data_IF_569509521366
#
_entry.id   IF_569509521366
#
_cell.length_a   1.000
_cell.length_b   1.000
_cell.length_c   1.000
_cell.angle_alpha   90.00
_cell.angle_beta   90.00
_cell.angle_gamma   90.00
#
_symmetry.space_group_name_H-M   'P 1'
#
loop_
_entity.id
_entity.type
_entity.pdbx_description
1 polymer ?
#
# COMPACT_ATOMS: atom_id res chain seq x y z
N UNK A 1 -3.89 17.68 44.97
CA UNK A 1 -3.71 16.25 44.72
C UNK A 1 -4.66 15.75 43.15
N UNK A 2 -5.69 16.04 44.15
CA UNK A 2 -7.27 15.52 42.56
C UNK A 2 -6.80 16.21 41.48
N UNK A 3 -6.62 17.63 41.60
CA UNK A 3 -6.64 18.55 40.50
C UNK A 3 -5.65 18.15 39.56
N UNK A 4 -4.43 17.56 39.37
CA UNK A 4 -3.73 17.47 38.63
C UNK A 4 -3.89 16.03 38.06
N UNK A 5 -4.61 14.94 38.33
CA UNK A 5 -4.82 13.88 37.40
C UNK A 5 -6.19 14.43 36.66
N UNK A 6 -7.09 15.58 37.31
CA UNK A 6 -7.85 16.11 35.88
C UNK A 6 -7.30 16.73 34.59
N UNK A 7 -5.81 16.72 34.60
CA UNK A 7 -5.33 17.41 33.62
C UNK A 7 -4.42 16.43 33.01
N UNK A 8 -4.53 15.14 32.98
CA UNK A 8 -3.89 13.90 32.21
C UNK A 8 -4.98 13.96 31.41
N UNK A 9 -4.87 13.33 30.05
CA UNK A 9 -5.56 13.39 28.97
C UNK A 9 -5.75 11.57 28.86
N UNK A 10 -7.05 11.65 29.29
CA UNK A 10 -7.90 10.20 28.99
C UNK A 10 -7.98 9.84 27.64
N UNK A 11 -6.72 8.73 27.59
CA UNK A 11 -7.02 7.83 26.32
C UNK A 11 -7.21 7.18 26.41
N UNK A 12 -7.38 5.47 25.85
CA UNK A 12 -7.66 4.59 25.67
C UNK A 12 -6.01 3.60 25.82
N UNK A 13 -5.91 2.85 26.54
CA UNK A 13 -4.60 1.78 26.20
C UNK A 13 -3.83 1.32 24.92
N UNK A 14 -5.18 1.18 24.04
CA UNK A 14 -5.39 0.95 22.48
C UNK A 14 -4.71 1.98 21.57
N UNK A 15 -4.66 3.30 22.00
CA UNK A 15 -4.64 4.37 21.12
C UNK A 15 -3.40 5.01 22.35
N UNK A 16 -2.64 5.08 23.11
CA UNK A 16 -1.55 5.07 23.86
C UNK A 16 -0.55 4.16 23.16
N UNK A 17 -0.71 2.57 22.95
CA UNK A 17 -0.27 1.88 22.57
C UNK A 17 0.14 2.03 20.74
N UNK A 18 -0.68 2.50 20.30
CA UNK A 18 -0.71 3.07 19.17
C UNK A 18 0.05 4.12 18.72
N UNK A 19 0.08 5.26 19.39
CA UNK A 19 0.86 6.52 19.18
C UNK A 19 2.28 5.67 19.66
N UNK A 20 2.69 5.05 20.70
CA UNK A 20 4.06 4.46 20.95
C UNK A 20 4.41 3.99 19.70
N UNK A 21 3.63 3.08 19.15
CA UNK A 21 3.75 2.28 17.78
C UNK A 21 4.22 3.59 16.38
N UNK A 22 3.75 4.14 16.35
CA UNK A 22 3.68 5.40 14.93
C UNK A 22 5.65 5.53 15.15
N UNK A 23 5.97 5.75 16.17
CA UNK A 23 7.67 5.94 16.03
C UNK A 23 8.59 4.67 15.75
N UNK A 24 7.73 3.41 15.36
CA UNK A 24 8.67 2.49 14.92
C UNK A 24 8.26 2.61 13.59
N UNK A 25 9.65 1.23 13.17
CA UNK A 25 9.74 0.80 11.54
C UNK A 25 8.42 0.08 11.39
N UNK A 26 8.07 -0.37 10.18
CA UNK A 26 6.64 -0.89 9.98
C UNK A 26 6.76 -2.58 10.02
N UNK A 27 8.40 -2.57 9.72
CA UNK A 27 9.27 -4.11 9.14
C UNK A 27 10.60 -3.73 10.14
N UNK A 28 10.96 -4.25 11.23
CA UNK A 28 11.98 -4.22 11.84
C UNK A 28 13.14 -3.90 11.04
N UNK A 29 14.70 -2.78 11.50
CA UNK A 29 15.57 -2.69 10.89
C UNK A 29 16.24 -3.99 9.68
N UNK A 30 16.36 -5.01 9.95
CA UNK A 30 16.99 -6.39 9.70
C UNK A 30 17.26 -6.84 8.28
N UNK A 31 16.67 -5.94 7.48
CA UNK A 31 17.34 -6.12 5.99
C UNK A 31 18.48 -5.89 5.49
N UNK A 32 19.58 -6.81 6.38
CA UNK A 32 20.47 -6.95 5.37
C UNK A 32 21.10 -8.59 4.51
N UNK A 33 19.61 -8.83 3.78
CA UNK A 33 20.41 -10.25 2.97
C UNK A 33 21.61 -9.21 2.21
N UNK A 34 23.35 -10.10 2.45
CA UNK A 34 24.08 -9.71 1.37
C UNK A 34 23.28 -9.16 0.18
N UNK A 35 24.51 -8.14 -0.25
CA UNK A 35 24.63 -7.60 -1.37
C UNK A 35 23.86 -6.08 -1.86
N UNK A 36 22.69 -6.54 -1.50
CA UNK A 36 21.87 -4.88 -1.80
C UNK A 36 21.47 -4.19 -0.45
N UNK A 37 21.51 -3.20 -0.84
CA UNK A 37 21.37 -1.54 -0.03
C UNK A 37 20.14 -1.98 0.17
N UNK A 38 19.21 -1.89 1.25
CA UNK A 38 18.06 -1.47 1.71
C UNK A 38 17.57 -0.51 1.03
N UNK A 39 16.39 -0.59 -0.25
CA UNK A 39 15.60 0.71 -0.50
C UNK A 39 15.55 1.89 0.37
N UNK A 40 15.76 2.94 0.20
CA UNK A 40 15.91 4.08 0.41
C UNK A 40 14.19 4.55 1.36
N UNK A 41 13.21 3.67 0.33
CA UNK A 41 11.82 3.76 0.65
C UNK A 41 11.48 3.36 1.95
N UNK A 42 12.26 1.84 2.02
CA UNK A 42 11.70 0.79 2.88
C UNK A 42 12.61 1.18 4.36
N UNK A 43 13.47 2.05 4.21
CA UNK A 43 14.11 3.01 5.26
C UNK A 43 13.18 3.93 6.18
N UNK A 44 12.79 4.75 5.30
CA UNK A 44 11.53 6.03 5.94
C UNK A 44 10.28 5.57 6.12
N UNK A 45 9.90 4.47 6.30
CA UNK A 45 8.64 4.20 6.60
C UNK A 45 8.21 3.73 8.09
N UNK A 46 7.61 4.27 8.31
CA UNK A 46 7.26 4.17 9.57
C UNK A 46 5.98 3.26 10.06
N UNK A 47 5.45 2.64 10.75
CA UNK A 47 3.69 1.94 11.31
C UNK A 47 3.01 3.30 11.17
N UNK A 48 1.89 3.08 10.91
CA UNK A 48 0.95 4.03 10.83
C UNK A 48 1.16 4.89 9.33
N UNK A 49 2.27 4.85 8.34
CA UNK A 49 2.16 5.36 7.46
C UNK A 49 1.62 4.61 6.21
N UNK A 50 0.88 5.37 5.67
CA UNK A 50 -0.39 5.52 4.25
C UNK A 50 0.56 5.45 3.12
N UNK A 51 0.63 4.51 2.06
CA UNK A 51 1.50 4.84 1.22
C UNK A 51 -0.13 4.60 -0.28
N UNK A 52 -0.09 5.66 -0.83
CA UNK A 52 -0.63 5.19 -2.24
C UNK A 52 0.10 4.77 -3.56
N UNK A 53 0.44 3.55 -4.20
CA UNK A 53 0.70 2.65 -5.23
C UNK A 53 -0.04 3.22 -6.43
N UNK A 54 0.18 4.29 -7.39
CA UNK A 54 -0.69 4.26 -8.31
C UNK A 54 0.22 3.74 -9.71
N UNK A 55 -0.71 3.16 -10.36
CA UNK A 55 -0.06 2.99 -12.21
C UNK A 55 -1.07 2.22 -13.00
N UNK A 56 -0.58 1.83 -14.13
CA UNK A 56 -1.78 1.64 -15.22
C UNK A 56 -2.15 0.11 -15.05
N UNK A 57 -2.68 -0.77 -15.42
CA UNK A 57 -2.50 -2.00 -15.59
C UNK A 57 -1.14 -3.00 -15.71
N UNK A 58 -0.82 -3.63 -15.13
CA UNK A 58 0.44 -4.89 -14.72
C UNK A 58 1.39 -3.85 -14.71
N UNK A 59 1.41 -2.79 -14.32
CA UNK A 59 2.72 -1.80 -13.11
C UNK A 59 3.39 -2.19 -12.18
N UNK A 60 3.06 -2.99 -11.87
CA UNK A 60 4.26 -4.11 -11.02
C UNK A 60 3.30 -3.75 -9.31
N UNK A 61 1.88 -3.29 -9.17
CA UNK A 61 1.47 -2.63 -8.17
C UNK A 61 1.28 -4.13 -7.14
N UNK A 62 0.39 -4.96 -7.46
CA UNK A 62 0.30 -5.97 -6.55
C UNK A 62 1.75 -6.74 -6.48
N UNK A 63 2.39 -6.73 -7.13
CA UNK A 63 3.79 -7.47 -7.06
C UNK A 63 4.68 -6.45 -5.69
N UNK A 64 4.90 -5.23 -5.59
CA UNK A 64 5.55 -4.40 -4.74
C UNK A 64 4.37 -4.68 -3.20
N UNK A 65 3.07 -4.55 -3.20
CA UNK A 65 2.45 -5.55 -1.94
C UNK A 65 2.59 -6.27 -1.98
N UNK A 66 3.10 -7.64 -2.77
CA UNK A 66 3.53 -8.87 -2.50
C UNK A 66 4.53 -8.63 -1.30
N UNK A 67 5.56 -7.93 -2.22
CA UNK A 67 6.90 -7.94 -1.55
C UNK A 67 6.82 -7.35 0.21
N UNK A 68 5.83 -6.34 0.42
CA UNK A 68 5.40 -5.77 1.36
C UNK A 68 4.74 -7.07 2.84
N UNK A 69 3.80 -7.47 1.93
CA UNK A 69 3.18 -8.99 3.06
C UNK A 69 4.02 -9.84 2.99
N UNK A 70 5.01 -9.93 2.31
CA UNK A 70 6.53 -10.75 2.36
C UNK A 70 6.97 -10.52 3.74
N UNK A 71 7.79 -9.83 3.95
CA UNK A 71 7.83 -8.77 4.77
C UNK A 71 7.33 -8.84 6.28
N UNK A 72 6.18 -8.77 6.24
CA UNK A 72 5.19 -8.92 7.25
C UNK A 72 4.93 -9.86 7.55
N UNK A 73 4.91 -10.88 7.17
CA UNK A 73 4.23 -12.32 7.68
C UNK A 73 5.32 -13.37 7.78
N UNK A 74 6.58 -13.46 7.32
CA UNK A 74 7.48 -13.62 7.17
C UNK A 74 8.46 -14.37 8.60
N UNK A 75 8.86 -15.58 8.92
CA UNK A 75 9.39 -15.62 10.44
C UNK A 75 10.31 -14.52 10.79
N UNK A 76 10.91 -14.12 11.63
CA UNK A 76 11.55 -12.93 12.18
C UNK A 76 13.16 -13.95 12.55
N UNK A 77 12.93 -14.29 13.77
CA UNK A 77 14.39 -15.41 14.14
C UNK A 77 13.78 -16.61 14.30
N UNK A 78 14.76 -17.66 13.88
CA UNK A 78 14.37 -19.15 14.64
C UNK A 78 16.05 -19.47 14.74
N UNK A 79 16.15 -20.25 15.91
CA UNK A 79 17.12 -21.20 16.16
C UNK A 79 18.64 -20.50 15.82
N UNK A 80 18.94 -19.37 16.25
CA UNK A 80 20.12 -18.08 15.65
C UNK A 80 19.92 -17.65 13.88
N UNK A 81 18.82 -18.11 13.03
CA UNK A 81 19.06 -17.58 11.58
C UNK A 81 17.83 -16.84 11.64
N UNK A 82 18.26 -15.49 10.60
CA UNK A 82 17.55 -14.42 10.70
C UNK A 82 17.16 -14.50 9.34
N UNK A 83 15.57 -14.07 9.05
CA UNK A 83 14.41 -14.76 7.56
C UNK A 83 14.36 -13.23 7.37
N UNK A 84 14.49 -12.16 8.24
CA UNK A 84 14.21 -10.97 7.54
C UNK A 84 12.75 -10.62 7.89
N UNK A 85 12.05 -11.38 8.36
CA UNK A 85 10.17 -10.93 8.76
C UNK A 85 10.41 -10.73 10.26
N UNK A 86 8.86 -10.33 10.22
CA UNK A 86 8.27 -9.86 11.02
C UNK A 86 7.18 -10.38 11.96
N UNK A 87 6.60 -11.84 11.36
CA UNK A 87 6.04 -12.65 12.03
C UNK A 87 5.04 -11.75 12.44
N UNK A 88 4.19 -10.85 11.51
CA UNK A 88 3.13 -10.16 11.84
C UNK A 88 1.79 -10.35 11.07
N UNK A 89 0.66 -10.49 11.64
CA UNK A 89 -0.73 -10.34 10.87
C UNK A 89 -0.30 -9.30 9.69
N UNK A 90 -0.66 -9.67 7.59
CA UNK A 90 -1.18 -8.89 7.19
C UNK A 90 -2.98 -9.04 6.88
N UNK A 91 -3.54 -7.96 6.58
CA UNK A 91 -4.88 -7.88 6.09
C UNK A 91 -4.86 -7.14 4.70
N UNK A 92 -5.14 -7.88 3.67
CA UNK A 92 -5.22 -7.56 2.42
C UNK A 92 -7.03 -7.90 1.89
N UNK A 93 -7.56 -6.26 1.55
CA UNK A 93 -8.85 -6.62 1.03
C UNK A 93 -8.59 -6.28 -0.51
N UNK A 94 -8.77 -7.18 -1.16
CA UNK A 94 -8.90 -7.51 -2.41
C UNK A 94 -9.81 -7.62 -3.18
N UNK A 95 -10.10 -6.26 -3.87
CA UNK A 95 -11.29 -5.77 -3.92
C UNK A 95 -11.57 -6.00 -5.51
N UNK A 96 -10.26 -6.55 -6.23
CA UNK A 96 -9.90 -6.39 -7.78
C UNK A 96 -10.39 -7.93 -8.16
N UNK A 97 -9.83 -8.54 -7.11
CA UNK A 97 -9.84 -10.54 -7.14
C UNK A 97 -8.73 -10.86 -7.93
N UNK A 98 -7.70 -9.83 -7.63
CA UNK A 98 -6.44 -10.11 -8.27
C UNK A 98 -5.33 -10.88 -7.44
N UNK A 99 -5.56 -10.70 -6.00
CA UNK A 99 -4.50 -11.22 -5.25
C UNK A 99 -4.22 -12.84 -5.03
N UNK A 100 -2.98 -13.01 -5.54
CA UNK A 100 -3.13 -14.83 -5.91
C UNK A 100 -2.37 -15.03 -4.89
N UNK A 101 -2.73 -16.09 -3.74
CA UNK A 101 -2.30 -16.75 -2.72
C UNK A 101 -1.12 -17.78 -3.19
N UNK A 102 -1.23 -18.40 -4.30
CA UNK A 102 -0.51 -19.10 -4.67
C UNK A 102 0.53 -18.40 -5.18
N UNK A 103 0.34 -17.61 -5.92
CA UNK A 103 1.66 -16.79 -6.18
C UNK A 103 2.70 -15.94 -5.13
N UNK A 104 2.05 -15.79 -3.98
CA UNK A 104 3.00 -15.35 -2.55
C UNK A 104 2.97 -16.65 -1.74
N UNK A 105 2.58 -17.73 -2.19
CA UNK A 105 3.11 -18.64 -1.48
C UNK A 105 4.54 -19.08 -2.23
N UNK A 106 4.38 -19.09 -3.54
CA UNK A 106 5.47 -19.56 -4.33
C UNK A 106 7.09 -18.77 -3.74
N UNK A 107 6.23 -17.21 -3.77
CA UNK A 107 7.47 -16.02 -3.81
C UNK A 107 8.07 -16.63 -2.05
N UNK A 108 7.50 -16.59 -1.11
CA UNK A 108 7.79 -17.01 0.28
C UNK A 108 8.48 -18.46 0.46
N UNK A 109 8.01 -19.54 -0.37
CA UNK A 109 8.68 -20.62 -0.13
C UNK A 109 10.10 -20.03 -0.78
N UNK A 110 10.23 -19.43 -2.05
CA UNK A 110 11.39 -19.69 -2.47
C UNK A 110 12.54 -18.55 -1.39
N UNK A 111 12.49 -17.84 -1.17
CA UNK A 111 12.56 -17.08 0.02
C UNK A 111 13.38 -17.88 0.92
N UNK A 112 12.66 -18.68 1.68
CA UNK A 112 12.99 -19.18 2.69
C UNK A 112 13.79 -20.37 2.59
N UNK A 113 13.69 -21.43 1.10
CA UNK A 113 14.70 -22.10 1.06
C UNK A 113 15.74 -21.63 0.24
N UNK A 114 15.98 -20.51 0.35
CA UNK A 114 17.70 -19.35 -0.32
C UNK A 114 17.86 -19.23 0.86
N UNK A 115 17.36 -19.36 2.08
CA UNK A 115 18.19 -19.27 3.27
C UNK A 115 18.02 -20.79 4.06
N UNK A 116 17.24 -21.44 3.80
CA UNK A 116 17.63 -22.59 4.22
C UNK A 116 18.16 -23.99 3.05
N UNK A 117 19.10 -23.89 2.32
CA UNK A 117 19.35 -24.55 1.31
C UNK A 117 19.07 -26.04 1.30
N UNK A 118 19.54 -26.27 2.70
CA UNK A 118 19.76 -27.79 3.07
C UNK A 118 18.26 -28.54 3.49
N UNK A 119 17.23 -27.47 4.04
CA UNK A 119 16.32 -27.78 5.21
C UNK A 119 15.07 -27.30 4.09
N UNK A 120 14.83 -28.09 3.19
CA UNK A 120 13.31 -27.47 2.27
C UNK A 120 12.20 -27.94 3.08
N UNK A 121 12.12 -28.84 3.92
CA UNK A 121 10.91 -29.62 4.95
C UNK A 121 10.90 -28.56 5.83
N UNK A 122 11.79 -27.45 6.62
CA UNK A 122 11.64 -26.81 7.55
C UNK A 122 11.37 -25.60 6.84
N UNK A 123 11.64 -25.31 5.55
CA UNK A 123 11.36 -23.64 4.74
C UNK A 123 9.74 -23.93 4.41
N UNK A 124 9.43 -25.41 3.85
CA UNK A 124 7.65 -25.85 3.98
C UNK A 124 6.87 -25.68 4.70
N UNK A 125 7.11 -26.02 6.00
CA UNK A 125 6.54 -25.53 7.06
C UNK A 125 6.64 -24.14 7.70
N UNK A 126 7.74 -23.53 7.63
CA UNK A 126 7.29 -22.01 7.81
C UNK A 126 7.04 -21.14 6.94
N UNK A 127 6.66 -21.64 5.79
CA UNK A 127 6.01 -20.99 4.76
C UNK A 127 4.69 -21.12 4.87
N UNK A 128 3.79 -22.58 5.52
CA UNK A 128 2.47 -22.72 5.77
C UNK A 128 2.23 -22.02 7.18
N UNK A 129 3.22 -22.11 7.51
CA UNK A 129 3.06 -21.59 9.32
C UNK A 129 2.85 -19.97 9.22
N UNK A 130 3.59 -19.04 7.89
CA UNK A 130 3.62 -17.71 7.48
C UNK A 130 2.20 -17.33 7.50
N UNK A 131 1.73 -18.46 6.59
CA UNK A 131 0.43 -17.97 5.62
C UNK A 131 -0.99 -17.60 6.67
N UNK A 132 -0.57 -18.18 7.81
CA UNK A 132 -1.77 -18.23 8.82
C UNK A 132 -1.82 -16.95 9.56
N UNK A 133 -0.87 -15.70 8.81
CA UNK A 133 -0.96 -14.71 9.24
C UNK A 133 -1.50 -13.65 8.15
N UNK A 134 -1.83 -14.65 7.09
CA UNK A 134 -2.22 -13.49 5.99
C UNK A 134 -3.97 -13.80 6.20
N UNK A 135 -4.68 -12.68 5.56
CA UNK A 135 -5.87 -12.51 6.00
C UNK A 135 -6.52 -11.53 4.91
N UNK A 136 -7.28 -12.32 3.85
CA UNK A 136 -7.88 -12.20 2.45
C UNK A 136 -8.71 -11.45 2.45
N UNK A 137 -9.96 -11.07 2.58
CA UNK A 137 -11.10 -10.11 2.16
C UNK A 137 -11.49 -9.52 1.30
N UNK A 138 -12.21 -9.84 0.40
CA UNK A 138 -12.73 -9.93 -1.18
C UNK A 138 -14.32 -8.85 -0.78
N UNK A 139 -14.18 -7.58 -0.70
CA UNK A 139 -15.69 -6.93 -0.48
C UNK A 139 -15.87 -6.50 -1.87
N UNK A 140 -16.88 -6.60 -2.17
CA UNK A 140 -17.67 -6.02 -4.05
C UNK A 140 -18.29 -5.50 -3.95
N UNK A 141 -18.13 -4.47 -3.03
CA UNK A 141 -18.44 -2.66 -3.13
C UNK A 141 -17.58 -1.95 -2.29
N UNK A 142 -17.91 -0.40 -2.23
CA UNK A 142 -17.43 0.36 -1.15
C UNK A 142 -17.83 0.53 -0.05
N UNK A 143 -19.21 0.24 0.19
CA UNK A 143 -20.14 -0.31 1.35
C UNK A 143 -19.67 -0.95 2.11
N UNK A 144 -19.54 -2.51 1.40
CA UNK A 144 -19.12 -3.70 1.86
C UNK A 144 -17.61 -3.31 2.39
N UNK A 145 -16.47 -2.78 1.57
CA UNK A 145 -14.96 -2.53 1.74
C UNK A 145 -15.24 -1.27 3.35
N UNK A 146 -15.71 -0.74 3.47
CA UNK A 146 -16.13 -0.04 4.66
C UNK A 146 -16.24 -0.54 5.92
N UNK A 147 -17.48 -1.24 5.58
CA UNK A 147 -17.86 -1.77 6.77
C UNK A 147 -17.43 -3.02 7.32
N UNK A 148 -16.68 -3.61 6.24
CA UNK A 148 -15.75 -4.48 6.63
C UNK A 148 -14.10 -3.99 7.71
N UNK A 149 -13.81 -3.03 6.68
CA UNK A 149 -12.31 -2.05 7.99
C UNK A 149 -13.09 -1.86 9.42
N UNK A 150 -14.53 -1.19 8.94
CA UNK A 150 -15.05 -0.52 10.75
C UNK A 150 -14.87 -1.76 11.59
N UNK A 151 -15.22 -2.96 10.83
CA UNK A 151 -15.45 -4.29 11.87
C UNK A 151 -14.04 -4.82 12.02
N UNK A 152 -12.94 -4.66 11.70
CA UNK A 152 -11.77 -5.28 11.72
C UNK A 152 -11.24 -5.26 12.97
N UNK A 153 -11.29 -4.29 13.68
CA UNK A 153 -11.09 -4.25 15.25
C UNK A 153 -11.50 -5.76 15.91
N UNK A 154 -12.63 -5.76 16.05
CA UNK A 154 -13.53 -6.51 16.41
C UNK A 154 -12.92 -8.08 15.83
N UNK A 155 -12.81 -8.20 14.45
CA UNK A 155 -12.11 -9.29 13.62
C UNK A 155 -10.52 -9.67 14.54
N UNK A 156 -9.92 -8.57 14.85
CA UNK A 156 -8.63 -8.51 15.08
C UNK A 156 -8.62 -9.48 16.34
N UNK A 157 -9.46 -8.81 17.87
CA UNK A 157 -9.42 -9.11 18.62
C UNK A 157 -10.42 -11.03 19.14
N UNK A 158 -11.25 -11.40 18.16
CA UNK A 158 -11.38 -12.26 17.77
C UNK A 158 -10.68 -13.71 17.07
N UNK A 159 -10.10 -13.26 15.83
CA UNK A 159 -9.59 -14.12 15.38
C UNK A 159 -8.32 -14.35 15.41
N UNK A 160 -7.53 -13.27 15.51
CA UNK A 160 -6.25 -13.30 15.34
C UNK A 160 -5.66 -12.47 16.64
N UNK A 161 -5.49 -12.66 18.24
CA UNK A 161 -5.51 -11.94 18.76
C UNK A 161 -4.19 -12.12 19.55
N UNK A 162 -3.20 -13.05 19.03
CA UNK A 162 -1.93 -13.50 19.00
C UNK A 162 -0.99 -12.33 18.19
N UNK A 163 -1.30 -11.90 17.30
CA UNK A 163 -0.62 -11.42 16.06
C UNK A 163 -1.02 -10.00 15.98
N UNK A 164 -0.38 -8.62 16.05
CA UNK A 164 -0.87 -7.41 15.83
C UNK A 164 -0.76 -7.42 14.67
N UNK A 165 -1.31 -6.79 14.06
CA UNK A 165 -1.49 -6.07 12.51
C UNK A 165 -0.63 -5.25 11.89
N UNK A 166 0.45 -5.41 11.58
CA UNK A 166 1.44 -4.97 10.66
C UNK A 166 1.24 -4.32 9.16
N UNK A 167 0.56 -5.27 8.45
CA UNK A 167 0.29 -4.87 7.02
C UNK A 167 -1.59 -4.56 7.05
N UNK A 168 -2.07 -3.39 6.70
CA UNK A 168 -3.07 -3.58 6.09
C UNK A 168 -3.02 -2.77 4.46
N UNK A 169 -3.87 -3.50 3.62
CA UNK A 169 -3.67 -3.01 2.00
C UNK A 169 -5.06 -2.98 1.79
N UNK A 170 -5.56 -1.99 0.61
CA UNK A 170 -6.34 -2.25 -0.42
C UNK A 170 -6.12 -2.36 -1.46
N UNK A 171 -5.87 -3.78 -2.62
CA UNK A 171 -5.70 -3.63 -3.93
C UNK A 171 -6.82 -4.14 -4.90
N UNK A 172 -7.70 -2.80 -5.47
CA UNK A 172 -7.30 -1.45 -5.18
C UNK A 172 -8.64 -0.74 -4.84
N UNK A 173 -7.80 0.62 -4.61
CA UNK A 173 -8.91 1.68 -4.28
C UNK A 173 -10.26 1.56 -4.93
N UNK A 174 -9.36 1.56 -6.65
CA UNK A 174 -10.75 2.01 -7.76
C UNK A 174 -11.11 1.05 -8.21
N UNK A 175 -11.11 -0.54 -8.16
CA UNK A 175 -11.94 -1.63 -8.14
C UNK A 175 -13.70 -1.06 -8.30
N UNK A 176 -14.02 0.05 -7.46
CA UNK A 176 -15.79 0.39 -7.79
C UNK A 176 -15.74 1.82 -8.62
N UNK A 177 -14.80 2.45 -9.04
CA UNK A 177 -14.91 3.34 -9.49
C UNK A 177 -15.86 3.76 -10.75
N UNK A 178 -15.89 2.78 -12.09
CA UNK A 178 -16.61 2.81 -12.75
C UNK A 178 -18.39 2.54 -12.73
N UNK A 179 -18.09 1.87 -11.70
CA UNK A 179 -19.63 1.33 -11.20
C UNK A 179 -20.26 2.18 -10.64
N UNK A 180 -19.72 3.24 -9.19
CA UNK A 180 -20.17 4.07 -8.38
C UNK A 180 -20.77 5.18 -9.68
N UNK A 181 -19.33 5.98 -10.24
CA UNK A 181 -19.73 6.55 -10.93
C UNK A 181 -21.16 6.58 -11.87
N UNK A 182 -21.56 5.38 -12.70
CA UNK A 182 -22.54 5.15 -13.18
C UNK A 182 -23.64 5.38 -12.43
N UNK A 183 -23.51 4.42 -11.11
CA UNK A 183 -24.82 4.42 -10.38
C UNK A 183 -24.89 6.21 -10.08
N UNK A 184 -24.11 6.97 -9.74
CA UNK A 184 -24.10 8.44 -9.54
C UNK A 184 -24.61 9.49 -10.91
N UNK A 185 -24.20 9.34 -11.90
CA UNK A 185 -24.90 9.82 -12.85
C UNK A 185 -26.28 9.12 -13.43
N UNK A 186 -26.60 7.83 -13.50
CA UNK A 186 -28.12 7.79 -13.20
C UNK A 186 -28.59 8.18 -12.18
N UNK A 187 -28.58 8.49 -11.03
CA UNK A 187 -29.48 9.54 -9.97
C UNK A 187 -29.43 10.86 -9.93
N UNK A 188 -28.16 11.59 -10.76
CA UNK A 188 -28.40 12.73 -11.11
C UNK A 188 -29.57 13.08 -12.08
N UNK A 189 -29.76 11.96 -13.04
CA UNK A 189 -30.58 12.37 -14.27
C UNK A 189 -32.12 12.08 -13.99
N UNK A 190 -32.42 11.70 -12.83
CA UNK A 190 -33.23 11.34 -12.37
C UNK A 190 -34.37 12.41 -12.31
N UNK A 191 -35.77 12.47 -12.63
CA UNK A 191 -36.18 13.80 -12.60
C UNK A 191 -37.12 13.71 -11.19
N UNK A 192 -37.64 15.08 -10.03
CA UNK A 192 -37.82 15.13 -8.87
C UNK A 192 -37.17 14.57 -7.88
N UNK A 193 -35.75 14.70 -7.75
CA UNK A 193 -34.56 13.92 -6.76
C UNK A 193 -33.66 15.58 -6.28
N UNK A 194 -34.17 16.79 -5.14
CA UNK A 194 -33.31 17.13 -4.93
C UNK A 194 -32.14 16.39 -4.47
N UNK A 195 -31.05 16.83 -4.53
CA UNK A 195 -29.69 16.03 -4.15
C UNK A 195 -29.54 16.42 -2.41
N UNK A 196 -29.50 15.07 -1.89
CA UNK A 196 -29.65 14.61 -0.55
C UNK A 196 -28.31 15.46 0.15
N UNK A 197 -28.39 16.52 0.85
CA UNK A 197 -27.36 16.95 1.74
C UNK A 197 -26.40 15.93 2.38
N UNK A 198 -27.24 15.39 2.67
CA UNK A 198 -26.46 13.96 3.69
C UNK A 198 -26.13 12.64 3.09
N UNK A 199 -25.90 12.39 1.50
CA UNK A 199 -25.68 11.45 0.65
C UNK A 199 -24.20 11.72 0.75
N UNK A 200 -23.29 11.30 1.72
CA UNK A 200 -21.52 10.67 1.96
C UNK A 200 -21.41 10.12 1.01
N UNK A 201 -20.47 10.29 0.24
CA UNK A 201 -19.73 9.49 -0.79
C UNK A 201 -19.12 8.11 -0.10
N UNK A 202 -19.39 7.00 -0.53
CA UNK A 202 -18.83 5.38 -0.03
C UNK A 202 -17.89 5.14 0.55
N UNK A 203 -16.52 5.79 -0.44
CA UNK A 203 -15.27 6.59 -0.65
C UNK A 203 -15.14 7.18 0.98
N UNK A 204 -15.85 8.26 1.19
CA UNK A 204 -15.57 8.67 2.50
C UNK A 204 -15.51 7.91 3.90
N UNK A 205 -16.71 7.05 3.84
CA UNK A 205 -16.77 5.62 4.90
C UNK A 205 -15.76 4.78 4.52
N UNK A 206 -15.26 4.32 3.61
CA UNK A 206 -13.70 3.55 3.70
C UNK A 206 -12.15 4.56 4.30
N UNK A 207 -12.02 5.76 3.71
CA UNK A 207 -11.13 6.50 4.42
C UNK A 207 -11.12 6.77 5.77
N UNK A 208 -11.93 7.22 6.55
CA UNK A 208 -13.11 7.31 8.05
C UNK A 208 -12.56 6.00 8.58
N UNK A 209 -12.88 4.85 7.90
CA UNK A 209 -12.72 3.27 8.36
C UNK A 209 -11.15 3.17 8.82
N UNK A 210 -9.76 3.65 7.38
CA UNK A 210 -8.69 3.66 7.34
C UNK A 210 -8.36 4.40 8.66
N UNK A 211 -8.70 5.79 8.24
CA UNK A 211 -8.44 6.73 9.64
C UNK A 211 -8.44 6.32 11.02
N UNK A 212 -9.61 5.58 11.50
CA UNK A 212 -9.67 5.00 12.46
C UNK A 212 -9.09 3.79 12.83
N UNK A 213 -8.77 2.97 11.71
CA UNK A 213 -7.71 1.55 12.26
C UNK A 213 -6.43 2.17 12.51
N UNK A 214 -5.94 3.35 11.87
CA UNK A 214 -4.20 3.84 12.03
C UNK A 214 -4.07 4.23 13.02
N UNK A 215 -5.47 5.32 13.67
CA UNK A 215 -4.76 5.69 15.45
C UNK A 215 -5.63 4.39 15.79
N UNK A 216 -6.19 3.60 15.93
CA UNK A 216 -6.17 2.82 16.68
C UNK A 216 -5.58 1.30 17.33
N UNK A 217 -4.34 0.81 15.98
CA UNK A 217 -3.65 -0.27 15.39
C UNK A 217 -2.23 0.35 15.14
N UNK A 218 -2.38 1.22 14.56
CA UNK A 218 -1.56 1.93 13.50
C UNK A 218 -0.20 0.99 12.76
N UNK A 219 -1.12 -0.27 11.76
CA UNK A 219 -0.56 -1.08 10.86
C UNK A 219 -0.21 0.13 10.03
N UNK A 220 0.76 -0.09 9.06
CA UNK A 220 1.26 0.06 7.43
C UNK A 220 0.27 0.16 6.35
N UNK A 221 0.28 1.03 6.13
CA UNK A 221 -1.32 1.03 4.90
C UNK A 221 -0.74 1.13 3.45
N UNK A 222 -1.57 0.26 2.55
CA UNK A 222 -0.85 0.30 1.66
C UNK A 222 -2.37 0.54 0.66
N UNK A 223 -2.47 1.63 0.14
CA UNK A 223 -4.07 1.85 -0.77
C UNK A 223 -2.89 2.13 -2.48
N UNK A 224 -3.25 0.57 -3.68
CA UNK A 224 -3.31 0.61 -4.89
C UNK A 224 -4.31 1.18 -5.40
N UNK A 225 -4.20 2.01 -6.51
CA UNK A 225 -4.71 2.61 -7.10
C UNK A 225 -4.42 2.99 -9.07
N UNK A 226 -5.52 2.46 -9.92
CA UNK A 226 -5.56 2.74 -10.83
C UNK A 226 -4.61 4.27 -11.57
N UNK A 227 -3.81 4.67 -12.74
CA UNK A 227 -2.89 5.53 -13.34
C UNK A 227 -3.90 5.69 -14.59
N UNK A 228 -4.91 6.43 -14.80
CA UNK A 228 -5.55 6.30 -15.57
C UNK A 228 -5.23 7.78 -16.56
N UNK A 229 -4.99 8.28 -15.74
CA UNK A 229 -4.56 9.92 -16.98
C UNK A 229 -3.49 10.93 -16.27
N UNK A 230 -2.41 10.52 -17.16
CA UNK A 230 -1.10 11.69 -16.97
C UNK A 230 -1.59 12.81 -16.81
N UNK A 231 -0.53 13.18 -15.38
CA UNK A 231 -0.88 14.99 -15.36
C UNK A 231 0.20 16.07 -16.36
N UNK A 232 -0.46 16.76 -16.30
CA UNK A 232 0.25 17.94 -17.35
C UNK A 232 1.54 17.75 -16.85
N UNK A 233 2.70 17.67 -17.80
CA UNK A 233 4.16 18.20 -17.54
C UNK A 233 4.02 19.62 -16.79
N UNK A 234 3.93 19.86 -15.83
CA UNK A 234 4.88 21.29 -14.93
C UNK A 234 5.87 21.45 -14.62
N UNK A 235 6.92 21.77 -15.94
CA UNK A 235 8.48 21.88 -15.80
C UNK A 235 8.92 21.26 -14.97
N UNK A 236 9.23 19.90 -15.54
CA UNK A 236 10.03 19.12 -14.65
C UNK A 236 10.17 17.47 -15.92
N UNK A 237 10.83 16.62 -15.60
CA UNK A 237 11.16 15.31 -16.50
C UNK A 237 10.43 14.03 -15.89
N UNK A 238 9.84 14.25 -15.25
CA UNK A 238 8.99 14.13 -14.33
C UNK A 238 7.43 14.06 -14.55
N UNK A 239 6.77 12.58 -14.47
CA UNK A 239 5.15 12.55 -14.96
C UNK A 239 4.09 11.24 -13.94
N UNK A 240 3.26 12.27 -13.23
CA UNK A 240 2.46 11.48 -12.50
C UNK A 240 1.07 11.15 -12.71
N UNK A 241 0.39 10.37 -12.20
CA UNK A 241 -1.10 10.54 -12.83
C UNK A 241 -1.98 11.31 -12.35
N UNK A 242 -2.83 11.67 -12.42
CA UNK A 242 -3.83 12.29 -12.20
C UNK A 242 -4.69 11.47 -10.74
N UNK A 243 -5.35 11.96 -9.73
CA UNK A 243 -6.22 11.50 -8.89
C UNK A 243 -7.61 11.34 -9.92
N UNK A 244 -8.36 10.30 -9.98
CA UNK A 244 -9.63 10.16 -10.64
C UNK A 244 -11.05 9.78 -9.28
N UNK A 245 -10.15 9.71 -8.12
CA UNK A 245 -11.43 9.55 -7.13
C UNK A 245 -11.72 10.31 -6.38
N UNK A 246 -13.22 10.92 -6.38
CA UNK A 246 -13.29 11.69 -5.49
C UNK A 246 -13.21 11.99 -3.83
N UNK A 247 -12.65 12.93 -3.72
CA UNK A 247 -12.58 12.59 -2.00
C UNK A 247 -11.85 12.10 -1.21
N UNK A 248 -10.97 11.59 -2.23
CA UNK A 248 -8.95 10.62 -1.81
C UNK A 248 -8.53 11.76 -1.69
N UNK A 249 -7.57 11.07 -0.69
CA UNK A 249 -6.38 11.97 0.04
C UNK A 249 -5.61 12.57 -1.34
N UNK A 250 -5.19 14.26 -0.97
CA UNK A 250 -4.58 14.07 -1.96
C UNK A 250 -2.70 14.67 -1.09
N UNK A 251 -2.02 14.40 -2.07
CA UNK A 251 -0.86 14.77 -1.19
C UNK A 251 -0.92 16.12 -1.16
N UNK A 252 -0.80 16.73 -0.11
CA UNK A 252 -0.12 18.50 -0.32
C UNK A 252 1.63 18.80 -0.16
N UNK A 253 1.52 19.45 -1.07
CA UNK A 253 3.14 19.83 -1.19
C UNK A 253 3.60 20.80 0.05
N UNK A 254 2.79 21.52 0.42
CA UNK A 254 2.59 22.21 1.26
C UNK A 254 2.07 21.93 2.73
N UNK A 255 2.79 21.42 3.27
CA UNK A 255 2.29 21.22 4.67
C UNK A 255 3.11 22.07 6.16
N UNK A 256 2.71 23.54 6.32
CA UNK A 256 3.11 24.12 7.64
C UNK A 256 2.05 23.18 8.62
N UNK A 257 3.46 22.52 9.75
CA UNK A 257 3.12 21.58 10.55
C UNK A 257 1.97 22.38 11.85
N UNK A 258 1.81 23.77 11.21
CA UNK A 258 0.95 25.03 12.44
C UNK A 258 -0.12 25.18 12.29
N UNK A 259 -1.10 24.42 10.95
CA UNK A 259 -2.53 24.74 10.78
C UNK A 259 -3.06 22.99 11.40
N UNK A 260 -3.50 22.92 12.64
CA UNK A 260 -4.25 22.39 13.20
C UNK A 260 -5.43 23.64 13.20
N UNK A 261 -6.44 23.04 12.90
CA UNK A 261 -7.85 24.62 13.46
C UNK A 261 -8.17 24.23 14.79
N UNK A 262 -7.20 25.25 15.15
CA UNK A 262 -7.85 25.76 16.61
C UNK A 262 -9.32 26.24 16.73
N UNK A 263 -10.31 25.20 16.77
CA UNK A 263 -11.54 26.13 17.08
C UNK A 263 -12.21 24.33 17.43
N UNK A 264 -12.21 24.67 18.67
CA UNK A 264 -13.15 23.61 19.63
C UNK A 264 -14.03 24.67 20.55
N UNK A 265 -15.03 25.34 20.12
CA UNK A 265 -16.22 25.33 20.59
C UNK A 265 -17.59 25.19 19.87
N UNK A 266 -18.26 24.18 20.11
CA UNK A 266 -19.16 23.55 19.52
C UNK A 266 -19.75 21.94 19.61
N UNK A 267 -20.87 21.62 19.63
CA UNK A 267 -21.02 20.30 19.78
C UNK A 267 -21.70 19.93 18.47
N UNK A 268 -20.93 19.49 17.69
CA UNK A 268 -21.08 19.14 16.28
C UNK A 268 -19.80 18.07 16.31
N UNK A 269 -20.53 16.76 15.37
CA UNK A 269 -20.31 15.34 15.91
C UNK A 269 -18.39 15.39 14.97
N UNK A 270 -17.48 15.10 15.40
CA UNK A 270 -16.22 15.50 15.33
C UNK A 270 -15.63 14.87 13.96
N UNK A 271 -15.59 16.26 12.99
CA UNK A 271 -14.81 16.18 11.67
C UNK A 271 -14.01 15.19 11.64
N UNK A 272 -14.08 13.74 10.65
CA UNK A 272 -13.09 12.67 10.41
C UNK A 272 -12.10 13.79 9.99
N UNK A 273 -11.16 13.42 10.17
CA UNK A 273 -9.34 13.80 10.62
C UNK A 273 -9.15 13.01 9.20
N UNK A 274 -8.74 13.78 7.99
CA UNK A 274 -8.75 12.84 6.45
C UNK A 274 -7.73 11.85 6.96
N UNK A 275 -7.41 10.64 6.60
CA UNK A 275 -6.76 10.10 6.37
C UNK A 275 -5.16 10.57 5.59
N UNK A 276 -4.08 10.62 6.91
CA UNK A 276 -2.94 11.40 5.68
C UNK A 276 -2.39 10.47 5.20
N UNK A 277 -1.63 10.97 3.56
CA UNK A 277 -0.91 10.21 2.72
C UNK A 277 0.52 10.55 3.16
N UNK A 278 1.46 9.51 3.46
CA UNK A 278 2.40 10.13 3.69
C UNK A 278 3.40 9.82 2.50
N UNK A 279 3.08 8.39 1.70
CA UNK A 279 3.88 8.41 -0.05
C UNK A 279 2.91 8.22 -0.67
N UNK A 280 3.19 8.66 -2.28
CA UNK A 280 2.82 8.34 -3.30
C UNK A 280 3.89 8.09 -4.32
N UNK A 281 3.57 6.47 -4.36
CA UNK A 281 4.40 5.89 -5.35
C UNK A 281 3.38 5.90 -7.07
N UNK A 282 4.19 6.57 -8.11
CA UNK A 282 3.72 6.06 -9.14
C UNK A 282 4.80 5.25 -10.10
N UNK A 283 4.44 4.19 -10.06
CA UNK A 283 5.18 3.11 -10.81
C UNK A 283 4.60 3.15 -12.37
N UNK A 284 5.91 3.17 -13.19
CA UNK A 284 5.49 3.44 -15.32
C UNK A 284 6.51 1.94 -15.11
N UNK A 285 5.72 1.05 -16.42
CA UNK A 285 6.74 0.15 -16.98
C UNK A 285 7.28 1.10 -18.12
N UNK A 286 8.33 0.61 -18.17
CA UNK A 286 9.70 1.00 -18.45
C UNK A 286 9.10 0.79 -20.44
N UNK A 287 9.12 2.38 -20.80
CA UNK A 287 8.48 2.95 -22.12
C UNK A 287 9.68 2.13 -22.98
N UNK A 288 9.27 0.93 -23.72
CA UNK A 288 10.21 0.55 -25.17
C UNK A 288 9.31 1.01 -26.40
N UNK A 289 10.02 2.02 -26.91
CA UNK A 289 9.56 2.82 -27.69
C UNK A 289 9.25 1.57 -29.12
N UNK A 290 7.79 1.92 -29.72
CA UNK A 290 7.66 0.92 -31.32
C UNK A 290 8.67 0.86 -32.56
N UNK A 291 8.77 0.17 -32.80
CA UNK A 291 9.36 0.01 -34.08
C UNK A 291 9.59 1.45 -34.77
N UNK A 292 10.45 2.06 -35.33
CA UNK A 292 9.97 3.09 -36.40
C UNK A 292 9.24 2.67 -37.27
N UNK A 293 8.41 3.61 -38.18
CA UNK A 293 7.55 3.27 -39.22
C UNK A 293 8.14 2.35 -40.53
N UNK A 294 9.61 2.96 -40.75
CA UNK A 294 10.37 2.81 -42.22
C UNK A 294 11.54 1.66 -41.60
N UNK A 295 11.22 1.03 -40.30
CA UNK A 295 12.86 0.06 -39.91
C UNK A 295 12.64 -1.05 -40.96
N UNK A 296 13.45 -1.34 -41.48
CA UNK A 296 13.69 -2.66 -42.52
C UNK A 296 13.92 -4.06 -40.81
N UNK A 297 13.35 -4.94 -41.48
CA UNK A 297 13.09 -6.46 -41.02
C UNK A 297 14.13 -6.92 -40.33
N UNK A 298 15.17 -6.65 -41.38
CA UNK A 298 16.64 -6.72 -40.65
C UNK A 298 17.18 -6.38 -39.58
N UNK A 299 17.02 -4.72 -39.73
CA UNK A 299 17.35 -3.75 -38.56
C UNK A 299 15.97 -3.73 -37.59
N UNK A 300 15.27 -3.94 -37.92
CA UNK A 300 14.57 -4.67 -36.35
C UNK A 300 14.44 -5.81 -35.61
N UNK A 301 15.11 -6.87 -36.61
CA UNK A 301 15.40 -8.03 -35.86
C UNK A 301 16.73 -8.20 -34.72
N UNK A 302 17.44 -7.05 -35.76
CA UNK A 302 18.55 -6.44 -34.64
C UNK A 302 18.78 -5.56 -33.78
N UNK A 303 17.91 -4.89 -33.62
CA UNK A 303 17.44 -4.17 -32.63
C UNK A 303 16.65 -4.64 -31.68
N UNK A 304 15.77 -6.03 -31.94
CA UNK A 304 15.07 -6.99 -30.77
C UNK A 304 16.05 -7.52 -30.17
N UNK A 305 17.39 -8.17 -30.93
CA UNK A 305 17.91 -9.17 -30.46
C UNK A 305 19.25 -8.12 -29.50
N UNK A 306 19.79 -6.94 -29.88
CA UNK A 306 20.88 -6.26 -29.15
C UNK A 306 20.43 -5.22 -27.57
N UNK A 307 19.08 -4.71 -27.54
CA UNK A 307 18.43 -4.49 -26.56
C UNK A 307 17.05 -4.82 -25.92
N UNK A 308 16.02 -4.67 -27.40
CA UNK A 308 15.01 -4.60 -26.49
C UNK A 308 14.40 -5.86 -25.83
N UNK A 309 14.49 -7.29 -26.48
CA UNK A 309 14.84 -8.27 -25.67
C UNK A 309 15.34 -8.34 -24.52
N UNK A 310 15.95 -7.97 -24.30
CA UNK A 310 17.28 -7.79 -22.91
C UNK A 310 16.21 -6.90 -21.84
N UNK A 311 15.47 -5.35 -22.23
CA UNK A 311 14.52 -4.67 -21.66
C UNK A 311 13.42 -5.46 -21.17
N UNK A 312 12.68 -6.06 -22.46
CA UNK A 312 11.93 -6.89 -21.83
C UNK A 312 11.87 -8.20 -20.80
N UNK A 313 13.00 -8.57 -21.01
CA UNK A 313 13.24 -9.83 -19.96
C UNK A 313 13.77 -9.78 -18.91
N UNK A 314 14.53 -8.21 -18.77
CA UNK A 314 14.83 -7.54 -17.27
C UNK A 314 13.61 -7.26 -16.33
N UNK A 315 12.34 -6.91 -16.90
CA UNK A 315 11.36 -6.90 -16.15
C UNK A 315 11.12 -5.76 -15.42
N UNK A 316 12.04 -4.70 -15.83
CA UNK A 316 12.22 -3.78 -14.76
C UNK A 316 11.23 -2.52 -14.70
N UNK A 317 10.64 -2.31 -13.70
CA UNK A 317 9.58 -0.81 -13.31
C UNK A 317 10.32 0.15 -12.84
N UNK A 318 9.95 1.30 -13.29
CA UNK A 318 10.24 2.51 -12.90
C UNK A 318 9.37 3.07 -12.07
N UNK A 319 9.48 3.21 -10.30
CA UNK A 319 8.69 3.76 -9.22
C UNK A 319 9.17 5.05 -9.19
N UNK A 320 8.25 5.86 -9.19
CA UNK A 320 8.60 7.72 -8.44
C UNK A 320 8.06 7.83 -7.15
N UNK A 321 8.51 8.09 -6.43
CA UNK A 321 8.49 8.36 -5.08
C UNK A 321 8.29 9.92 -4.35
N UNK A 322 6.99 9.89 -3.91
CA UNK A 322 6.78 11.30 -3.48
C UNK A 322 6.27 11.05 -1.50
N UNK A 323 7.14 12.02 -0.91
CA UNK A 323 7.55 11.94 0.38
C UNK A 323 6.48 12.87 1.43
N UNK A 324 5.11 13.43 1.26
CA UNK A 324 4.88 14.25 2.74
C UNK A 324 5.65 15.15 3.20
N UNK A 325 5.66 16.08 3.42
CA UNK A 325 6.41 16.85 4.05
C UNK A 325 8.19 17.31 3.01
N UNK A 326 8.62 16.49 2.11
CA UNK A 326 10.03 16.08 1.27
C UNK A 326 9.63 17.11 -0.53
N UNK A 327 10.34 17.50 -1.00
CA UNK A 327 10.65 17.93 -2.04
C UNK A 327 10.99 17.00 -3.11
N UNK A 328 12.14 16.53 -2.85
CA UNK A 328 12.62 15.51 -3.43
C UNK A 328 12.28 14.69 -3.84
N UNK A 329 11.59 14.08 -5.43
CA UNK A 329 11.32 12.70 -5.79
C UNK A 329 12.80 11.98 -5.69
N UNK A 330 12.28 10.83 -4.82
CA UNK A 330 13.18 9.62 -5.18
C UNK A 330 13.18 8.29 -5.98
N UNK A 331 13.56 7.59 -6.03
CA UNK A 331 13.13 6.59 -7.25
C UNK A 331 13.55 5.15 -7.18
N UNK A 332 12.27 4.17 -6.82
CA UNK A 332 12.93 2.55 -6.95
C UNK A 332 12.69 2.03 -7.96
N UNK A 333 13.28 0.75 -7.97
CA UNK A 333 13.44 -0.10 -9.62
C UNK A 333 12.34 -1.23 -8.64
N UNK A 334 11.67 -1.94 -9.68
CA UNK A 334 11.25 -3.46 -9.20
C UNK A 334 11.57 -3.89 -10.50
N UNK A 335 12.17 -5.03 -9.77
CA UNK A 335 12.27 -6.29 -11.08
C UNK A 335 11.78 -7.87 -10.38
N UNK A 336 10.66 -7.88 -11.29
CA UNK A 336 9.88 -8.75 -11.05
C UNK A 336 10.46 -10.21 -11.81
N UNK A 337 10.85 -11.41 -10.65
CA UNK A 337 10.94 -12.76 -11.78
C UNK A 337 10.12 -13.63 -11.18
N UNK A 338 10.00 -14.89 -11.80
CA UNK A 338 9.18 -16.05 -11.14
C UNK A 338 9.72 -16.42 -9.95
N UNK A 339 10.65 -15.86 -9.49
CA UNK A 339 11.29 -16.60 -8.01
C UNK A 339 11.19 -15.12 -6.76
N UNK A 340 11.38 -13.84 -7.27
CA UNK A 340 11.35 -12.62 -6.33
C UNK A 340 10.86 -11.48 -6.78
N UNK A 341 10.74 -10.53 -6.17
CA UNK A 341 10.25 -9.46 -6.48
C UNK A 341 11.15 -8.88 -5.38
N UNK A 342 12.35 -8.04 -6.49
CA UNK A 342 13.44 -7.35 -5.88
C UNK A 342 13.02 -5.33 -6.42
N UNK A 343 13.83 -5.07 -5.12
CA UNK A 343 13.72 -3.96 -4.67
C UNK A 343 14.78 -3.02 -4.93
N UNK A 344 15.01 -2.56 -5.87
CA UNK A 344 16.76 -1.59 -5.74
C UNK A 344 16.55 -0.17 -5.93
N UNK A 345 17.35 0.93 -6.09
CA UNK A 345 17.99 2.00 -6.39
C UNK A 345 18.64 2.15 -7.01
N UNK A 346 18.56 3.15 -8.06
CA UNK A 346 19.70 3.78 -8.71
C UNK A 346 19.98 5.18 -8.14
#
# INVERSE_FOLDING_TARGET
>A
MASLLNEIPRESLQNLLSSVRLQAPPFGHHISTEGYASAPLLSSLSRGDVIEVQGPASSGKTHLLYHFVLLCIAPSRQMSIDFGGNRLAAVVYDTDASFDVARLHQLLLTRLSLVLPHNIEMARRLTEESLHRLHVFRPTSLLQLATSLLHLPLYHKVSIPEHEIGLLAVDSMSAFYWTDRFIAEQMRNMPQREPDPSSVNPLQHVLTALGRLRLSHAPFIILTNWGLNLAARSSGPVTFYKQHLHSFPVYSENHDASTLPSSMTGDLLPTPMPLPLTHHITLSPVSIPPFAPEISLHDAVQQEVEYRRSMVQKGEITGLVRTTGRQEITRLTLYITPENVHIGHL
#
